data_IF_447776655253
#
_entry.id   IF_447776655253
#
_cell.length_a   1.000
_cell.length_b   1.000
_cell.length_c   1.000
_cell.angle_alpha   90.00
_cell.angle_beta   90.00
_cell.angle_gamma   90.00
#
_symmetry.space_group_name_H-M   'P 1'
#
loop_
_entity.id
_entity.type
_entity.pdbx_description
1 polymer ?
#
# COMPACT_ATOMS: atom_id res chain seq x y z
N UNK A 1 -26.41 -23.03 -0.60
CA UNK A 1 -27.04 -22.12 0.79
C UNK A 1 -25.50 -21.03 0.77
N UNK A 2 -25.87 -19.49 0.67
CA UNK A 2 -25.41 -18.46 0.78
C UNK A 2 -25.16 -18.45 2.48
N UNK A 3 -23.98 -18.25 2.88
CA UNK A 3 -23.56 -17.95 4.23
C UNK A 3 -23.95 -16.38 4.72
N UNK A 4 -24.57 -16.37 5.94
CA UNK A 4 -24.32 -14.63 6.13
C UNK A 4 -23.65 -14.12 6.96
N UNK A 5 -22.68 -13.05 6.73
CA UNK A 5 -21.33 -13.19 7.70
C UNK A 5 -21.73 -11.43 8.26
N UNK A 6 -20.67 -11.49 8.82
CA UNK A 6 -21.15 -10.20 9.69
C UNK A 6 -20.51 -8.88 8.57
N UNK A 7 -20.87 -8.07 8.26
CA UNK A 7 -19.73 -6.87 7.06
C UNK A 7 -18.66 -6.77 7.63
N UNK A 8 -17.85 -6.98 6.57
CA UNK A 8 -15.69 -6.78 6.93
C UNK A 8 -15.66 -6.33 5.49
N UNK A 9 -14.11 -5.91 5.40
CA UNK A 9 -13.39 -5.13 4.18
C UNK A 9 -13.01 -6.52 3.45
N UNK A 10 -13.91 -7.41 2.37
CA UNK A 10 -14.06 -8.42 2.11
C UNK A 10 -14.19 -8.17 0.30
N UNK A 11 -13.09 -7.30 -0.08
CA UNK A 11 -12.82 -6.85 -1.88
C UNK A 11 -11.56 -7.87 -2.30
N UNK A 12 -12.12 -8.74 -2.70
CA UNK A 12 -10.84 -10.30 -3.24
C UNK A 12 -11.07 -9.85 -5.05
N UNK A 13 -9.44 -9.81 -5.05
CA UNK A 13 -8.41 -10.46 -4.53
C UNK A 13 -8.01 -8.73 -4.04
N UNK A 14 -7.46 -9.20 -3.07
CA UNK A 14 -6.41 -7.82 -2.54
C UNK A 14 -5.02 -7.55 -2.87
N UNK A 15 -4.39 -6.73 -3.33
CA UNK A 15 -3.01 -6.76 -3.65
C UNK A 15 -2.35 -6.65 -2.56
N UNK A 16 -1.00 -7.01 -2.99
CA UNK A 16 -0.04 -7.38 -1.73
C UNK A 16 1.14 -5.59 -2.28
N UNK A 17 1.16 -4.96 -2.07
CA UNK A 17 2.35 -4.34 -2.72
C UNK A 17 3.23 -3.59 -1.65
N UNK A 18 4.51 -3.38 -2.06
CA UNK A 18 5.64 -2.71 -0.90
C UNK A 18 5.63 -1.13 -1.82
N UNK A 19 5.00 -0.14 -1.11
CA UNK A 19 5.45 1.26 -0.90
C UNK A 19 6.73 1.54 -0.26
N UNK A 20 7.49 2.61 -1.17
CA UNK A 20 8.73 3.49 -0.79
C UNK A 20 8.42 4.82 -1.15
N UNK A 21 8.86 5.20 0.50
CA UNK A 21 8.70 6.79 0.55
C UNK A 21 10.15 7.20 1.09
N UNK A 22 10.17 8.34 1.22
CA UNK A 22 11.62 8.90 1.74
C UNK A 22 12.46 10.23 0.64
N UNK A 23 12.69 10.67 0.44
CA UNK A 23 13.23 12.04 -0.08
C UNK A 23 15.36 11.96 -0.03
N UNK A 24 15.42 11.62 1.26
CA UNK A 24 16.86 11.28 1.97
C UNK A 24 16.74 10.17 2.49
N UNK A 25 18.34 9.82 2.78
CA UNK A 25 18.98 8.46 3.97
C UNK A 25 17.87 8.16 4.84
N UNK A 26 17.53 8.87 5.66
CA UNK A 26 17.02 9.42 7.14
C UNK A 26 15.43 8.88 7.02
N UNK A 27 14.58 9.41 5.91
CA UNK A 27 13.27 8.92 5.42
C UNK A 27 13.21 7.41 5.07
N UNK A 28 13.98 6.83 4.07
CA UNK A 28 13.68 5.71 3.47
C UNK A 28 12.90 4.70 4.30
N UNK A 29 11.48 4.73 3.87
CA UNK A 29 11.28 3.56 4.43
C UNK A 29 10.69 2.64 3.30
N UNK A 30 9.93 1.59 3.37
CA UNK A 30 8.85 0.62 3.09
C UNK A 30 7.90 -0.07 3.66
N UNK A 31 6.97 0.09 3.31
CA UNK A 31 5.34 -0.39 3.72
C UNK A 31 4.44 -1.29 2.93
N UNK A 32 4.02 -2.32 3.72
CA UNK A 32 3.04 -3.10 2.43
C UNK A 32 1.51 -3.11 2.53
N UNK A 33 0.96 -2.52 1.53
CA UNK A 33 0.14 -1.64 1.23
C UNK A 33 -0.95 -2.44 0.17
N UNK A 34 -2.58 -2.99 1.94
CA UNK A 34 -3.16 -3.43 0.52
C UNK A 34 -4.55 -2.22 -0.15
N UNK A 35 -4.78 -1.66 0.51
CA UNK A 35 -5.34 -0.67 0.23
C UNK A 35 -5.22 0.53 -0.91
N UNK A 36 -5.01 -0.25 -2.36
CA UNK A 36 -4.05 0.39 -3.44
C UNK A 36 -4.92 0.39 -4.59
N UNK A 37 -5.28 1.24 -5.28
CA UNK A 37 -5.83 0.56 -6.84
C UNK A 37 -5.93 1.79 -7.88
N UNK A 38 -5.98 1.78 -9.22
CA UNK A 38 -6.24 3.12 -10.22
C UNK A 38 -7.37 3.61 -10.03
N UNK A 39 -7.39 5.23 -9.43
CA UNK A 39 -8.47 5.94 -9.83
C UNK A 39 -8.93 6.32 -11.10
N UNK A 40 -8.19 6.80 -12.39
CA UNK A 40 -8.58 6.84 -13.64
C UNK A 40 -7.36 6.83 -14.52
N UNK A 41 -7.94 6.87 -16.20
CA UNK A 41 -6.70 6.66 -16.89
C UNK A 41 -5.96 7.77 -17.37
N UNK A 42 -6.57 9.03 -17.48
CA UNK A 42 -6.56 10.39 -18.07
C UNK A 42 -6.60 11.51 -16.99
N UNK A 43 -5.80 12.13 -16.29
CA UNK A 43 -4.74 11.61 -16.45
C UNK A 43 -4.36 10.20 -15.34
N UNK A 44 -3.11 9.35 -16.27
CA UNK A 44 -3.13 7.95 -14.92
C UNK A 44 -2.81 8.39 -13.59
N UNK A 45 -4.33 8.02 -12.73
CA UNK A 45 -3.85 8.17 -11.18
C UNK A 45 -3.74 6.34 -10.57
N UNK A 46 -3.32 6.90 -9.44
CA UNK A 46 -3.77 5.79 -8.35
C UNK A 46 -4.03 6.60 -6.66
N UNK A 47 -3.87 5.58 -6.09
CA UNK A 47 -4.12 5.82 -4.96
C UNK A 47 -3.44 4.84 -4.08
N UNK A 48 -3.27 5.51 -2.61
CA UNK A 48 -2.90 4.25 -1.85
C UNK A 48 -3.57 4.92 -0.50
N UNK A 49 -4.21 4.37 0.64
CA UNK A 49 -4.59 4.23 1.69
C UNK A 49 -3.82 4.07 2.75
N UNK A 50 -2.85 4.83 3.35
CA UNK A 50 -2.05 4.90 4.26
C UNK A 50 -2.71 5.17 5.92
N UNK A 51 -2.21 4.77 7.01
CA UNK A 51 -3.30 5.42 8.40
C UNK A 51 -2.27 6.70 8.70
N UNK A 52 -2.79 7.63 9.14
CA UNK A 52 -1.57 8.43 10.19
C UNK A 52 -0.70 7.91 11.21
N UNK A 53 -0.90 6.98 11.82
CA UNK A 53 -0.47 6.53 13.29
C UNK A 53 0.60 5.92 12.17
N UNK A 54 0.71 5.34 11.33
CA UNK A 54 2.00 4.72 10.66
C UNK A 54 3.51 5.54 10.52
N UNK A 55 4.55 5.07 10.37
CA UNK A 55 5.68 6.08 10.68
C UNK A 55 5.72 6.66 8.67
N UNK A 56 5.51 6.11 8.06
CA UNK A 56 5.31 6.49 6.41
C UNK A 56 4.91 7.93 6.45
N UNK A 57 3.65 7.92 6.94
CA UNK A 57 2.21 8.81 6.63
C UNK A 57 3.05 10.34 6.81
N UNK A 58 3.51 10.66 7.85
CA UNK A 58 4.34 12.14 7.45
C UNK A 58 5.21 12.37 6.52
N UNK A 59 5.95 10.93 6.21
CA UNK A 59 6.81 11.15 5.56
C UNK A 59 6.36 11.71 3.55
N UNK A 60 5.42 10.22 3.63
CA UNK A 60 4.08 10.70 2.46
C UNK A 60 3.35 11.96 2.15
N UNK A 61 2.93 12.64 3.41
CA UNK A 61 2.63 13.95 3.69
C UNK A 61 3.65 15.20 2.96
N UNK A 62 4.89 15.00 3.81
CA UNK A 62 5.72 16.12 3.67
C UNK A 62 6.31 15.85 2.01
N UNK A 63 6.85 14.90 1.21
CA UNK A 63 6.87 14.93 -0.06
C UNK A 63 6.43 14.70 -1.06
N UNK A 64 5.33 14.03 -0.71
CA UNK A 64 4.60 13.99 -1.65
C UNK A 64 4.75 13.25 -2.56
N UNK A 65 5.51 12.33 -2.66
CA UNK A 65 5.69 11.37 -3.61
C UNK A 65 6.31 9.79 -3.36
N UNK A 66 6.07 8.65 -3.53
CA UNK A 66 5.98 7.40 -3.49
C UNK A 66 6.05 6.83 -4.85
N UNK A 67 6.54 5.07 -4.46
CA UNK A 67 6.86 4.11 -5.96
C UNK A 67 5.87 3.21 -4.66
N UNK A 68 5.11 1.83 -6.42
CA UNK A 68 4.42 1.02 -5.70
C UNK A 68 5.25 0.13 -6.44
N UNK A 69 6.23 -0.96 -6.01
CA UNK A 69 6.72 -2.05 -6.39
C UNK A 69 5.55 -2.76 -6.18
N UNK A 70 5.51 -3.95 -6.98
CA UNK A 70 4.66 -4.97 -7.49
C UNK A 70 5.64 -5.96 -6.79
N UNK A 71 5.09 -7.29 -6.15
CA UNK A 71 5.84 -8.25 -5.43
C UNK A 71 5.68 -9.71 -6.16
N UNK A 72 6.41 -10.63 -6.53
CA UNK A 72 6.36 -11.93 -6.57
C UNK A 72 6.21 -12.62 -5.16
N UNK A 73 5.70 -14.02 -5.95
CA UNK A 73 5.54 -15.12 -4.64
C UNK A 73 6.92 -15.53 -3.84
N UNK A 74 7.89 -14.57 -4.01
CA UNK A 74 9.56 -15.02 -4.15
C UNK A 74 9.30 -14.45 -2.88
N UNK A 75 9.30 -13.33 -2.89
CA UNK A 75 9.09 -12.02 -1.79
C UNK A 75 8.30 -12.06 -0.43
N UNK A 76 7.16 -13.09 -0.69
CA UNK A 76 6.17 -13.35 0.17
C UNK A 76 6.49 -13.06 1.85
N UNK A 77 7.45 -13.47 2.50
CA UNK A 77 7.78 -13.43 3.17
C UNK A 77 8.04 -11.57 3.65
N UNK A 78 9.10 -11.21 3.31
CA UNK A 78 9.82 -9.96 2.97
C UNK A 78 8.95 -8.76 3.04
N UNK A 79 7.48 -9.23 2.06
CA UNK A 79 6.07 -8.44 2.09
C UNK A 79 5.17 -8.76 2.98
N UNK A 80 5.57 -9.39 3.85
CA UNK A 80 4.24 -9.83 5.39
C UNK A 80 5.18 -8.82 6.44
N UNK A 81 6.35 -8.98 6.23
CA UNK A 81 7.50 -8.71 7.18
C UNK A 81 7.68 -6.71 7.18
N UNK A 82 7.38 -6.27 6.01
CA UNK A 82 6.77 -4.94 5.93
C UNK A 82 5.66 -3.93 6.19
N UNK A 83 4.59 -5.01 6.59
CA UNK A 83 3.14 -4.72 7.09
C UNK A 83 3.11 -4.44 8.42
#
# INVERSE_FOLDING_TARGET
MKQDWKPGTMIYPLPAVLVSCGSCKEEYNIITVAWVGTICTNPPMCYISVRPERHSYPILKKNMEFVINLTTKEMAYATDWCG
#
